data_IF_147628406890
#
_entry.id   IF_147628406890
#
_cell.length_a   1.000
_cell.length_b   1.000
_cell.length_c   1.000
_cell.angle_alpha   90.00
_cell.angle_beta   90.00
_cell.angle_gamma   90.00
#
_symmetry.space_group_name_H-M   'P 1'
#
loop_
_entity.id
_entity.type
_entity.pdbx_description
1 polymer ?
#
# COMPACT_ATOMS: atom_id res chain seq x y z
N UNK A 1 0.21 15.26 -17.33
CA UNK A 1 0.85 14.92 -18.40
C UNK A 1 1.13 13.10 -18.34
N UNK A 2 0.21 12.53 -19.28
CA UNK A 2 0.50 11.02 -18.96
C UNK A 2 2.04 10.19 -18.99
N UNK A 3 1.93 9.07 -18.28
CA UNK A 3 3.43 8.38 -17.79
C UNK A 3 2.87 7.09 -18.49
N UNK A 4 4.19 5.92 -18.81
CA UNK A 4 4.10 5.04 -18.72
C UNK A 4 4.37 4.46 -17.56
N UNK A 5 3.44 2.98 -17.55
CA UNK A 5 3.10 2.29 -16.17
C UNK A 5 2.88 0.74 -16.53
N UNK A 6 3.35 -0.52 -15.87
CA UNK A 6 3.07 -1.84 -16.00
C UNK A 6 2.46 -2.63 -14.74
N UNK A 7 1.62 -3.35 -14.73
CA UNK A 7 1.05 -4.32 -14.00
C UNK A 7 0.65 -5.33 -14.50
N UNK A 8 0.32 -6.46 -13.12
CA UNK A 8 -0.03 -7.81 -13.56
C UNK A 8 -1.74 -7.44 -14.73
N UNK A 9 -2.14 -6.25 -14.53
CA UNK A 9 -3.54 -6.16 -15.12
C UNK A 9 -3.09 -5.35 -16.40
N UNK A 10 -1.92 -5.22 -17.11
CA UNK A 10 -1.22 -4.93 -18.68
C UNK A 10 -0.71 -3.57 -18.59
N UNK A 11 0.01 -2.95 -19.27
CA UNK A 11 0.29 -2.04 -19.87
C UNK A 11 -0.42 -0.63 -19.72
N UNK A 12 -0.21 0.63 -19.19
CA UNK A 12 -0.71 1.19 -18.68
C UNK A 12 -0.68 2.67 -19.05
N UNK A 13 -1.01 4.29 -19.04
CA UNK A 13 -1.04 5.04 -18.84
C UNK A 13 -1.68 5.87 -17.77
N UNK A 14 -0.58 6.29 -16.85
CA UNK A 14 -1.09 7.22 -15.30
C UNK A 14 -0.67 8.67 -15.60
N UNK A 15 -2.01 9.14 -14.83
CA UNK A 15 -1.83 11.22 -15.11
C UNK A 15 -1.97 11.51 -13.45
N UNK A 16 -0.74 11.93 -12.73
CA UNK A 16 -0.51 12.60 -11.54
C UNK A 16 -1.22 14.37 -12.09
N UNK A 17 -1.87 14.71 -10.77
CA UNK A 17 -2.17 15.83 -10.40
C UNK A 17 -2.06 16.50 -9.12
N UNK A 18 -0.88 17.28 -8.29
CA UNK A 18 -0.86 17.85 -6.81
C UNK A 18 0.08 16.62 -5.98
N UNK A 19 0.36 15.91 -6.97
CA UNK A 19 0.89 14.59 -6.07
C UNK A 19 0.12 13.31 -5.88
N UNK A 20 -1.09 13.68 -6.68
CA UNK A 20 -2.04 12.28 -6.33
C UNK A 20 -2.32 11.63 -8.19
N UNK A 21 -2.52 10.38 -8.22
CA UNK A 21 -2.88 9.74 -9.04
C UNK A 21 -4.51 10.16 -9.13
N UNK A 22 -4.63 10.85 -10.50
CA UNK A 22 -5.97 10.88 -10.94
C UNK A 22 -6.05 10.80 -12.04
N UNK A 23 -6.13 9.65 -12.69
CA UNK A 23 -6.13 8.87 -14.18
C UNK A 23 -5.68 7.86 -14.13
N UNK A 24 -6.43 6.82 -14.66
CA UNK A 24 -5.55 5.60 -15.37
C UNK A 24 -5.97 4.99 -17.00
N UNK A 25 -5.16 4.98 -17.78
CA UNK A 25 -6.07 4.74 -18.85
C UNK A 25 -4.94 3.60 -19.88
N UNK A 26 -5.67 2.62 -20.43
CA UNK A 26 -4.75 1.32 -21.25
C UNK A 26 -3.74 2.02 -22.29
N UNK A 27 -2.48 1.68 -22.33
CA UNK A 27 -1.78 1.56 -23.36
C UNK A 27 -2.57 1.75 -24.73
N UNK A 28 -1.97 2.85 -25.20
CA UNK A 28 -2.63 2.59 -26.89
C UNK A 28 -1.80 1.43 -27.59
N UNK A 29 -2.98 0.72 -28.36
CA UNK A 29 -2.98 -0.73 -28.98
C UNK A 29 -2.80 -1.56 -28.06
N UNK A 30 -3.40 -2.22 -26.90
CA UNK A 30 -3.71 -3.12 -25.96
C UNK A 30 -4.89 -3.27 -26.77
N UNK A 31 -5.27 -4.40 -27.45
CA UNK A 31 -6.19 -4.94 -28.18
C UNK A 31 -7.19 -5.51 -27.59
N UNK A 32 -6.94 -5.76 -26.03
CA UNK A 32 -7.98 -6.52 -24.63
C UNK A 32 -8.04 -5.78 -23.35
N UNK A 33 -8.01 -4.85 -23.15
CA UNK A 33 -7.06 -4.05 -21.92
C UNK A 33 -8.19 -4.67 -20.75
N UNK A 34 -7.35 -4.81 -19.65
CA UNK A 34 -8.08 -5.17 -18.83
C UNK A 34 -9.13 -4.08 -18.22
N UNK A 35 -10.10 -4.73 -17.79
CA UNK A 35 -11.16 -3.49 -16.98
C UNK A 35 -10.96 -3.59 -15.71
N UNK A 36 -9.95 -4.04 -15.21
CA UNK A 36 -9.46 -3.78 -13.64
C UNK A 36 -8.50 -2.57 -13.56
N UNK A 37 -8.16 -1.82 -14.60
CA UNK A 37 -7.60 -0.81 -14.93
C UNK A 37 -8.41 0.63 -14.31
N UNK A 38 -9.60 0.53 -14.88
CA UNK A 38 -10.38 1.70 -14.38
C UNK A 38 -10.71 1.66 -12.85
N UNK A 39 -10.65 0.78 -11.95
CA UNK A 39 -10.56 1.12 -10.42
C UNK A 39 -9.17 1.33 -9.92
N UNK A 40 -8.14 1.80 -10.84
CA UNK A 40 -6.52 1.40 -9.75
C UNK A 40 -6.34 2.78 -9.51
N UNK A 41 -7.01 3.86 -10.17
CA UNK A 41 -7.14 5.17 -10.35
C UNK A 41 -7.35 5.60 -8.38
N UNK A 42 -8.48 4.97 -7.86
CA UNK A 42 -9.11 5.42 -6.53
C UNK A 42 -8.43 4.42 -5.53
N UNK A 43 -7.90 3.14 -5.88
CA UNK A 43 -7.46 1.74 -5.29
C UNK A 43 -6.39 2.27 -4.47
N UNK A 44 -5.39 2.94 -4.87
CA UNK A 44 -4.08 3.41 -4.50
C UNK A 44 -4.48 4.49 -3.21
N UNK A 45 -5.49 5.00 -3.55
CA UNK A 45 -5.87 6.40 -2.10
C UNK A 45 -6.67 5.37 -1.33
N UNK A 46 -7.50 4.17 -1.64
CA UNK A 46 -8.73 3.74 -0.87
C UNK A 46 -8.46 4.10 0.38
N UNK A 47 -9.76 4.27 1.61
CA UNK A 47 -9.99 4.24 2.93
C UNK A 47 -8.88 3.30 3.66
N UNK A 48 -9.39 2.11 3.36
CA UNK A 48 -8.26 0.97 3.73
C UNK A 48 -6.78 0.60 3.67
N UNK A 49 -5.98 1.72 2.77
CA UNK A 49 -4.76 1.53 2.87
C UNK A 49 -3.77 1.90 3.91
N UNK A 50 -3.38 1.20 4.26
CA UNK A 50 -2.28 0.85 5.27
C UNK A 50 -1.46 2.57 5.36
N UNK A 51 -1.26 3.58 6.07
CA UNK A 51 -1.06 5.29 6.14
C UNK A 51 0.65 4.72 6.95
N UNK A 52 0.69 3.59 7.65
CA UNK A 52 2.02 4.14 8.88
C UNK A 52 2.15 2.82 9.07
N UNK A 53 3.57 2.05 9.65
CA UNK A 53 3.80 1.30 10.59
C UNK A 53 2.85 1.26 11.80
N UNK A 54 2.77 0.37 11.92
CA UNK A 54 1.72 -0.11 13.85
C UNK A 54 1.65 -1.33 13.92
N UNK A 55 2.34 -1.86 15.19
CA UNK A 55 2.00 -2.68 16.15
C UNK A 55 1.05 -2.56 16.91
N UNK A 56 0.77 -4.33 16.78
CA UNK A 56 -0.07 -4.86 17.84
C UNK A 56 0.03 -4.02 19.00
N UNK A 57 -1.06 -3.67 19.93
CA UNK A 57 -1.14 -2.83 21.38
C UNK A 57 -0.61 -4.37 22.66
N UNK A 58 -0.85 -5.35 22.36
CA UNK A 58 -0.86 -6.09 23.32
C UNK A 58 0.85 -6.81 23.08
N UNK A 59 1.33 -6.87 22.12
CA UNK A 59 2.60 -7.54 22.00
C UNK A 59 3.31 -6.59 22.06
N UNK A 60 3.13 -5.01 21.66
CA UNK A 60 3.95 -3.87 21.92
C UNK A 60 4.50 -3.46 23.16
N UNK A 61 3.28 -3.83 24.60
CA UNK A 61 3.76 -3.69 25.70
C UNK A 61 3.79 -4.69 26.76
N UNK A 62 3.43 -6.12 25.89
CA UNK A 62 2.95 -7.41 27.07
C UNK A 62 3.70 -8.58 26.46
N UNK A 63 4.11 -8.12 24.94
CA UNK A 63 4.68 -9.61 24.39
C UNK A 63 3.77 -10.98 24.11
N UNK A 64 2.64 -10.52 24.15
CA UNK A 64 1.17 -11.68 24.04
C UNK A 64 1.51 -11.87 22.72
N UNK A 65 1.04 -13.13 22.60
CA UNK A 65 1.15 -13.72 21.16
C UNK A 65 -0.36 -13.78 20.23
N UNK A 66 -1.54 -13.40 21.18
CA UNK A 66 -2.94 -13.67 20.61
C UNK A 66 -2.87 -13.05 19.27
N UNK A 67 -3.94 -13.15 18.31
CA UNK A 67 -3.71 -12.66 16.70
C UNK A 67 -4.89 -12.73 16.60
N UNK A 68 -5.48 -12.81 15.50
CA UNK A 68 -6.72 -11.68 15.25
C UNK A 68 -7.59 -11.02 15.23
N UNK A 69 -6.75 -10.16 16.16
CA UNK A 69 -8.34 -8.72 16.75
C UNK A 69 -7.23 -7.87 17.66
N UNK A 70 -7.67 -7.34 18.31
CA UNK A 70 -7.27 -6.48 19.05
C UNK A 70 -6.94 -4.54 18.50
N UNK A 71 -6.08 -3.58 18.79
CA UNK A 71 -5.89 -2.72 18.55
C UNK A 71 -4.02 -2.32 17.98
N UNK A 72 -4.27 -1.41 17.54
CA UNK A 72 -3.11 -1.16 16.27
C UNK A 72 -2.53 0.09 17.23
N UNK A 73 -1.64 0.21 17.62
CA UNK A 73 -0.84 1.73 17.54
C UNK A 73 0.09 2.13 16.24
N UNK A 74 0.38 3.09 15.92
CA UNK A 74 1.01 3.70 14.69
C UNK A 74 2.63 3.72 15.73
N UNK A 75 3.60 3.58 14.97
CA UNK A 75 5.06 4.03 15.60
C UNK A 75 5.29 4.98 14.38
N UNK A 76 6.60 5.39 14.99
CA UNK A 76 7.10 5.87 13.81
C UNK A 76 8.36 4.85 12.86
N UNK A 77 8.99 5.17 11.87
CA UNK A 77 9.60 4.07 10.83
C UNK A 77 10.53 4.17 11.90
N UNK A 78 11.60 4.63 12.37
CA UNK A 78 13.07 3.69 13.19
C UNK A 78 12.54 3.05 14.34
N UNK A 79 11.48 3.80 14.90
CA UNK A 79 11.12 2.64 15.96
C UNK A 79 10.67 1.07 15.63
N UNK A 80 9.66 1.30 14.33
CA UNK A 80 9.49 0.00 13.93
C UNK A 80 10.26 -1.07 13.55
N UNK A 81 11.50 -0.36 12.92
CA UNK A 81 12.63 -1.08 12.58
C UNK A 81 13.32 -1.60 13.16
N UNK A 82 13.84 -0.69 14.46
CA UNK A 82 14.19 -1.20 15.78
C UNK A 82 13.80 -2.24 16.26
N UNK A 83 12.41 -2.33 16.50
CA UNK A 83 12.00 -3.42 17.18
C UNK A 83 12.39 -4.73 16.48
N UNK A 84 11.83 -4.37 14.52
CA UNK A 84 11.49 -6.24 14.32
C UNK A 84 13.37 -6.07 13.90
N UNK A 85 14.25 -5.59 13.81
CA UNK A 85 15.95 -5.74 14.20
C UNK A 85 16.01 -6.19 15.14
N UNK A 86 15.70 -6.35 16.70
CA UNK A 86 15.96 -6.53 18.01
C UNK A 86 14.93 -8.19 17.49
N UNK A 87 13.95 -8.50 17.16
CA UNK A 87 13.51 -9.47 17.60
C UNK A 87 13.99 -10.41 16.30
N UNK A 88 14.34 -10.65 15.41
CA UNK A 88 15.31 -10.70 14.99
C UNK A 88 16.91 -11.18 15.21
N UNK A 89 17.29 -10.40 16.01
CA UNK A 89 18.93 -10.98 16.85
C UNK A 89 18.51 -12.05 17.97
N UNK A 90 17.11 -12.06 18.50
CA UNK A 90 16.80 -12.98 19.62
C UNK A 90 16.78 -14.05 19.33
#
# INVERSE_FOLDING_TARGET
>A
MYKTHGSHWGAFEARAQDNRVVDIRPLAGDPDPSPILGGMAEGVHHDCRVKAPAIREGWLKHRDRARGGGRFVEVPWDEALDIVAEELRR
#
